data_IF_654093607600
#
_entry.id   IF_654093607600
#
_cell.length_a   1.000
_cell.length_b   1.000
_cell.length_c   1.000
_cell.angle_alpha   90.00
_cell.angle_beta   90.00
_cell.angle_gamma   90.00
#
_symmetry.space_group_name_H-M   'P 1'
#
loop_
_entity.id
_entity.type
_entity.pdbx_description
1 polymer ?
#
# COMPACT_ATOMS: atom_id res chain seq x y z
N UNK A 1 -48.42 -19.25 72.70
CA UNK A 1 -48.03 -18.22 71.81
C UNK A 1 -47.05 -18.57 71.13
N UNK A 2 -45.96 -18.84 70.57
CA UNK A 2 -45.01 -19.49 70.68
C UNK A 2 -44.56 -18.15 69.34
N UNK A 3 -43.56 -17.58 69.78
CA UNK A 3 -43.01 -16.95 68.61
C UNK A 3 -41.74 -17.76 67.78
N UNK A 4 -41.82 -17.56 66.80
CA UNK A 4 -40.20 -17.52 65.57
C UNK A 4 -39.81 -16.87 64.85
N UNK A 5 -38.93 -16.28 65.54
CA UNK A 5 -38.06 -15.18 64.43
C UNK A 5 -37.35 -16.09 63.25
N UNK A 6 -38.22 -15.27 61.66
CA UNK A 6 -37.33 -15.99 60.64
C UNK A 6 -36.27 -15.10 60.38
N UNK A 7 -34.98 -15.81 60.24
CA UNK A 7 -33.87 -15.01 59.88
C UNK A 7 -33.49 -14.53 57.64
N UNK A 8 -33.69 -13.38 58.01
CA UNK A 8 -33.27 -13.18 56.45
C UNK A 8 -32.27 -14.27 55.69
N UNK A 9 -32.21 -14.74 54.68
CA UNK A 9 -31.14 -15.15 53.43
C UNK A 9 -31.06 -14.12 52.45
N UNK A 10 -30.59 -13.11 51.87
CA UNK A 10 -30.48 -12.58 50.57
C UNK A 10 -28.94 -12.87 50.36
N UNK A 11 -29.18 -13.90 49.05
CA UNK A 11 -28.36 -14.59 48.16
C UNK A 11 -28.03 -13.24 47.12
N UNK A 12 -26.92 -12.43 47.28
CA UNK A 12 -26.48 -11.97 46.01
C UNK A 12 -25.47 -12.36 45.26
N UNK A 13 -25.98 -12.95 43.63
CA UNK A 13 -25.10 -13.38 42.97
C UNK A 13 -24.31 -12.34 42.17
N UNK A 14 -22.52 -12.60 42.33
CA UNK A 14 -22.15 -11.91 42.39
C UNK A 14 -21.68 -12.55 40.63
N UNK A 15 -21.92 -11.73 40.03
CA UNK A 15 -21.62 -11.83 38.73
C UNK A 15 -19.98 -11.14 37.81
N UNK A 16 -19.30 -12.15 37.72
CA UNK A 16 -17.93 -12.31 36.79
C UNK A 16 -18.26 -11.62 35.69
N UNK A 17 -18.52 -10.53 35.54
CA UNK A 17 -17.92 -10.01 33.94
C UNK A 17 -17.10 -10.46 33.34
N UNK A 18 -16.28 -11.65 32.27
CA UNK A 18 -15.50 -11.76 31.59
C UNK A 18 -15.10 -10.57 30.50
N UNK A 19 -14.68 -9.26 31.18
CA UNK A 19 -14.06 -8.15 29.81
C UNK A 19 -13.29 -9.02 28.67
N UNK A 20 -13.83 -9.17 27.63
CA UNK A 20 -12.56 -9.89 26.72
C UNK A 20 -12.37 -8.35 26.26
N UNK A 21 -10.83 -8.15 26.21
CA UNK A 21 -10.43 -7.15 25.75
C UNK A 21 -10.45 -7.34 24.20
N UNK A 22 -10.99 -6.15 23.29
CA UNK A 22 -11.32 -6.35 22.07
C UNK A 22 -9.46 -5.73 21.58
N UNK A 23 -9.01 -6.93 20.53
CA UNK A 23 -7.66 -6.13 19.61
C UNK A 23 -8.13 -5.11 19.08
N UNK A 24 -8.06 -3.67 19.60
CA UNK A 24 -7.95 -2.64 19.05
C UNK A 24 -6.45 -2.50 18.51
N UNK A 25 -5.77 -3.28 17.82
CA UNK A 25 -4.51 -2.76 16.81
C UNK A 25 -4.46 -1.95 15.99
N UNK A 26 -4.87 -0.77 15.90
CA UNK A 26 -4.88 0.43 15.12
C UNK A 26 -3.34 0.85 15.66
N UNK A 27 -2.40 0.39 15.54
CA UNK A 27 -1.36 1.65 15.44
C UNK A 27 -1.37 2.70 15.01
N UNK A 28 -1.83 4.08 15.10
CA UNK A 28 -1.22 4.81 14.17
C UNK A 28 -0.32 4.41 12.89
N UNK A 29 -0.04 4.12 11.35
CA UNK A 29 1.34 4.22 10.92
C UNK A 29 1.55 5.06 10.58
N UNK A 30 3.32 5.49 11.52
CA UNK A 30 3.59 6.48 11.22
C UNK A 30 4.01 6.54 9.99
N UNK A 31 3.67 8.09 9.36
CA UNK A 31 4.19 8.62 8.18
C UNK A 31 5.72 7.97 7.98
N UNK A 32 6.68 7.84 8.28
CA UNK A 32 7.70 7.50 8.59
C UNK A 32 8.32 6.16 8.89
N UNK A 33 7.21 5.78 8.97
CA UNK A 33 7.72 3.96 8.99
C UNK A 33 7.90 3.33 7.55
N UNK A 34 8.82 2.96 7.37
CA UNK A 34 9.21 2.78 5.86
C UNK A 34 8.31 1.77 5.57
N UNK A 35 7.70 1.47 4.35
CA UNK A 35 6.52 0.55 3.44
C UNK A 35 7.78 -0.70 3.99
N UNK A 36 7.24 -1.92 4.07
CA UNK A 36 7.33 -2.86 3.13
C UNK A 36 7.09 -3.44 1.65
N UNK A 37 7.82 -3.09 0.66
CA UNK A 37 7.63 -3.46 -0.67
C UNK A 37 8.33 -5.09 -0.92
N UNK A 38 6.96 -5.86 -1.19
CA UNK A 38 7.52 -7.14 -1.86
C UNK A 38 7.53 -7.25 -3.01
N UNK A 39 8.82 -8.13 -3.54
CA UNK A 39 8.81 -8.72 -4.99
C UNK A 39 9.68 -7.52 -6.01
N UNK A 40 9.89 -6.14 -5.00
CA UNK A 40 11.04 -5.31 -5.71
C UNK A 40 12.24 -5.96 -6.30
N UNK A 41 12.60 -5.52 -8.15
CA UNK A 41 13.58 -5.75 -9.26
C UNK A 41 14.09 -4.46 -9.85
N UNK A 42 14.89 -4.59 -10.17
CA UNK A 42 15.96 -3.60 -11.14
C UNK A 42 14.87 -3.79 -12.43
N UNK A 43 14.73 -2.88 -13.27
CA UNK A 43 14.07 -2.70 -14.71
C UNK A 43 14.58 -2.39 -15.91
N UNK A 44 14.87 -2.89 -16.55
CA UNK A 44 15.56 -1.87 -17.82
C UNK A 44 14.09 -1.89 -19.13
N UNK A 45 13.84 -0.37 -19.36
CA UNK A 45 13.24 0.19 -19.96
C UNK A 45 13.85 0.61 -21.07
N UNK A 46 13.71 -0.19 -22.56
CA UNK A 46 14.69 -0.05 -23.50
C UNK A 46 15.96 0.65 -23.32
N UNK A 47 16.60 -0.06 -22.72
CA UNK A 47 17.79 0.51 -22.16
C UNK A 47 18.25 1.59 -21.44
N UNK A 48 16.76 2.02 -20.46
CA UNK A 48 16.49 3.01 -19.61
C UNK A 48 16.30 2.54 -18.18
N UNK A 49 17.69 1.27 -17.78
CA UNK A 49 18.03 0.65 -16.50
C UNK A 49 17.53 1.46 -15.45
N UNK A 50 17.13 0.86 -14.27
CA UNK A 50 16.28 1.57 -12.89
C UNK A 50 17.24 0.77 -12.25
N UNK A 51 17.69 1.01 -10.81
CA UNK A 51 18.01 -0.24 -9.92
C UNK A 51 17.26 -0.26 -9.16
N UNK A 52 17.12 -1.54 -8.48
CA UNK A 52 15.80 -1.81 -7.05
C UNK A 52 15.61 -0.89 -6.68
N UNK A 53 17.16 -0.70 -6.05
CA UNK A 53 16.80 0.50 -4.87
C UNK A 53 15.66 1.76 -5.33
N UNK A 54 16.35 2.20 -6.54
CA UNK A 54 15.10 3.32 -7.23
C UNK A 54 14.10 2.99 -7.47
N UNK A 55 13.77 1.52 -7.88
CA UNK A 55 12.31 1.47 -7.99
C UNK A 55 11.48 0.77 -6.65
N UNK A 56 12.08 0.37 -5.54
CA UNK A 56 11.99 0.78 -3.92
C UNK A 56 11.52 1.98 -3.44
N UNK A 57 12.70 2.88 -4.01
CA UNK A 57 12.08 4.47 -3.35
C UNK A 57 10.68 4.95 -3.95
N UNK A 58 10.78 4.77 -5.32
CA UNK A 58 9.12 5.26 -5.90
C UNK A 58 8.13 4.25 -5.48
N UNK A 59 8.57 2.80 -5.38
CA UNK A 59 7.66 1.87 -5.10
C UNK A 59 6.65 2.09 -3.62
N UNK A 60 7.77 2.53 -2.31
CA UNK A 60 7.56 3.10 -0.95
C UNK A 60 6.78 4.35 -1.18
N UNK A 61 7.18 5.15 -2.01
CA UNK A 61 6.65 6.39 -1.87
C UNK A 61 5.13 6.18 -2.66
N UNK A 62 4.74 5.54 -3.25
CA UNK A 62 3.45 5.05 -4.10
C UNK A 62 2.52 5.13 -2.85
N UNK A 63 3.07 3.87 -2.31
CA UNK A 63 2.69 3.09 -1.01
C UNK A 63 2.54 4.11 0.07
N UNK A 64 3.35 5.37 0.24
CA UNK A 64 3.13 5.85 1.27
C UNK A 64 1.77 6.69 1.04
N UNK A 65 1.41 7.51 -0.48
CA UNK A 65 0.99 8.26 -0.26
C UNK A 65 -0.54 7.92 -0.17
N UNK A 66 -0.67 6.20 -0.77
CA UNK A 66 -1.94 5.76 -1.16
C UNK A 66 -2.66 5.05 0.19
N UNK A 67 -1.97 4.75 1.36
CA UNK A 67 -2.49 4.01 2.50
C UNK A 67 -2.61 5.93 3.80
N UNK A 68 -2.08 7.19 2.96
CA UNK A 68 -2.41 8.48 4.07
C UNK A 68 -3.51 9.08 2.62
N UNK A 69 -3.83 8.61 2.00
CA UNK A 69 -4.75 8.86 1.36
C UNK A 69 -4.58 10.62 0.50
N UNK A 70 -3.46 10.66 0.12
CA UNK A 70 -2.32 12.00 -0.53
C UNK A 70 -2.11 12.02 -1.87
N UNK A 71 -1.69 12.78 -2.13
CA UNK A 71 -1.46 13.08 -3.51
C UNK A 71 -0.18 14.12 -4.40
N UNK A 72 0.77 14.02 -5.07
CA UNK A 72 1.27 14.53 -5.18
C UNK A 72 1.47 14.95 -7.01
N UNK A 73 2.20 16.45 -7.27
CA UNK A 73 1.93 16.72 -8.81
C UNK A 73 0.39 17.28 -9.47
N UNK A 74 0.79 17.96 -10.27
CA UNK A 74 -0.58 18.01 -10.91
C UNK A 74 -2.07 16.99 -11.38
N UNK A 75 -0.95 15.75 -11.97
CA UNK A 75 -1.73 14.87 -12.31
C UNK A 75 -2.43 13.81 -11.10
N UNK A 76 -1.99 14.39 -9.50
CA UNK A 76 -2.45 13.50 -8.62
C UNK A 76 -1.42 12.09 -7.96
N UNK A 77 -0.66 12.11 -8.59
CA UNK A 77 -0.02 10.93 -7.86
C UNK A 77 0.40 10.53 -6.98
N UNK A 78 -0.26 9.08 -6.49
CA UNK A 78 0.09 7.71 -7.21
C UNK A 78 -1.49 7.83 -7.72
N UNK A 79 -2.04 7.48 -8.70
CA UNK A 79 -3.81 7.38 -9.03
C UNK A 79 -3.89 5.66 -9.52
N UNK A 80 -4.59 5.53 -9.43
CA UNK A 80 -5.49 4.05 -9.87
C UNK A 80 -4.91 3.87 -11.11
N UNK A 81 -4.35 2.58 -11.45
CA UNK A 81 -3.49 1.94 -12.51
C UNK A 81 -4.52 1.21 -13.29
N UNK A 82 -5.53 1.38 -14.13
CA UNK A 82 -6.49 0.86 -14.86
C UNK A 82 -5.94 -0.71 -15.49
N UNK A 83 -4.57 -0.63 -16.04
CA UNK A 83 -4.27 -2.19 -16.60
C UNK A 83 -4.90 -2.22 -17.70
N UNK A 84 -5.24 -1.27 -19.24
CA UNK A 84 -6.22 -1.33 -20.14
C UNK A 84 -4.74 -1.89 -21.40
N UNK A 85 -4.20 -1.82 -20.83
CA UNK A 85 -2.79 -2.49 -21.83
C UNK A 85 -2.65 -4.29 -21.70
N UNK A 86 -3.75 -4.56 -20.66
CA UNK A 86 -3.26 -6.28 -20.31
C UNK A 86 -2.19 -7.16 -20.18
N UNK A 87 -1.11 -5.96 -19.22
CA UNK A 87 -0.19 -6.58 -18.35
C UNK A 87 -0.24 -7.65 -17.54
N UNK A 88 0.65 -8.45 -18.06
CA UNK A 88 0.53 -9.48 -16.67
C UNK A 88 1.56 -8.59 -15.70
N UNK A 89 1.12 -8.86 -14.31
CA UNK A 89 2.27 -8.88 -13.21
C UNK A 89 2.59 -9.64 -12.13
N UNK A 90 3.85 -9.71 -11.78
CA UNK A 90 4.52 -10.13 -10.83
C UNK A 90 3.21 -10.82 -10.05
N UNK A 91 3.52 -12.29 -9.78
CA UNK A 91 2.99 -12.77 -8.96
C UNK A 91 2.93 -12.44 -7.29
N UNK A 92 1.57 -12.20 -6.59
CA UNK A 92 1.40 -11.37 -5.41
C UNK A 92 0.76 -9.66 -5.51
N UNK A 93 1.25 -9.42 -6.70
CA UNK A 93 0.48 -8.24 -6.98
C UNK A 93 -1.24 -8.57 -7.02
N UNK A 94 -1.84 -7.65 -6.46
CA UNK A 94 -3.11 -7.65 -6.64
C UNK A 94 -3.89 -6.45 -6.75
N UNK A 95 -4.86 -6.21 -7.47
CA UNK A 95 -5.68 -4.95 -7.70
C UNK A 95 -6.09 -4.50 -6.52
N UNK A 96 -6.58 -2.74 -6.11
CA UNK A 96 -6.38 -1.78 -7.16
C UNK A 96 -4.92 -2.01 -7.04
N UNK A 97 -4.81 -1.17 -8.44
CA UNK A 97 -3.24 -1.21 -8.95
C UNK A 97 -3.23 0.12 -8.88
N UNK A 98 -1.89 0.96 -8.68
CA UNK A 98 -1.34 2.51 -8.76
C UNK A 98 -0.13 2.81 -9.22
N UNK A 99 0.13 3.70 -9.99
CA UNK A 99 1.24 4.09 -11.13
C UNK A 99 1.85 5.05 -10.04
N UNK A 100 2.83 5.16 -10.48
CA UNK A 100 3.63 6.36 -9.26
C UNK A 100 5.09 6.22 -10.18
N UNK A 101 5.12 8.05 -11.00
CA UNK A 101 6.68 8.23 -11.71
C UNK A 101 7.76 7.94 -10.67
N UNK A 102 8.64 7.25 -11.89
CA UNK A 102 10.06 6.36 -11.49
C UNK A 102 11.20 7.26 -11.83
N UNK A 103 11.76 7.78 -11.22
CA UNK A 103 13.09 8.78 -11.80
C UNK A 103 14.66 7.84 -11.18
N UNK A 104 15.59 7.72 -11.84
CA UNK A 104 17.00 7.24 -11.30
C UNK A 104 17.43 8.32 -10.34
N UNK A 105 17.54 9.86 -10.15
CA UNK A 105 18.10 10.31 -9.44
C UNK A 105 17.65 10.97 -8.51
N UNK A 106 15.76 10.52 -7.98
CA UNK A 106 15.06 10.99 -7.04
C UNK A 106 13.42 9.97 -6.86
N UNK A 107 13.37 10.70 -6.07
CA UNK A 107 11.44 10.61 -5.79
C UNK A 107 10.60 11.15 -6.14
N UNK A 108 9.99 11.06 -7.22
CA UNK A 108 8.78 12.41 -7.76
C UNK A 108 7.95 12.63 -6.52
N UNK A 109 7.97 14.65 -6.46
CA UNK A 109 7.40 15.53 -5.65
C UNK A 109 6.84 16.32 -6.40
N UNK A 110 6.50 16.01 -7.62
CA UNK A 110 5.77 17.58 -8.25
C UNK A 110 6.62 17.68 -9.75
N UNK A 111 5.02 18.30 -10.57
CA UNK A 111 6.06 18.69 -12.03
C UNK A 111 6.14 17.50 -12.96
N UNK A 112 6.45 17.79 -13.98
CA UNK A 112 6.63 16.75 -14.94
C UNK A 112 6.80 15.42 -14.35
N UNK A 113 6.03 13.95 -15.03
CA UNK A 113 6.29 12.82 -14.48
C UNK A 113 7.33 12.22 -15.29
N UNK A 114 7.49 12.30 -16.60
CA UNK A 114 8.65 11.44 -17.16
C UNK A 114 7.91 10.45 -17.87
N UNK A 115 8.33 9.59 -18.66
CA UNK A 115 7.98 8.43 -19.00
C UNK A 115 7.48 7.08 -18.37
N UNK A 116 8.79 7.49 -17.15
CA UNK A 116 8.69 5.93 -16.17
C UNK A 116 7.59 5.55 -15.24
N UNK A 117 7.08 4.63 -15.18
CA UNK A 117 5.77 4.41 -13.52
C UNK A 117 6.19 3.24 -13.01
N UNK A 118 6.56 3.10 -11.70
CA UNK A 118 6.57 1.90 -11.06
C UNK A 118 5.01 1.72 -10.30
N UNK A 119 4.56 0.79 -10.72
CA UNK A 119 3.04 0.16 -10.37
C UNK A 119 3.25 -0.78 -9.14
N UNK A 120 2.59 0.18 -8.16
CA UNK A 120 1.85 -0.90 -7.03
C UNK A 120 0.94 -1.67 -6.97
N UNK A 121 0.66 -2.96 -6.72
CA UNK A 121 -0.73 -3.53 -5.97
C UNK A 121 -1.56 -3.05 -4.79
N UNK A 122 -2.55 -3.16 -4.51
CA UNK A 122 -3.37 -2.45 -2.76
C UNK A 122 -2.08 -3.01 -2.13
N UNK A 123 -2.54 -1.61 -0.91
CA UNK A 123 -1.76 -1.23 0.36
C UNK A 123 -2.57 -1.78 1.02
N UNK A 124 -2.24 -2.40 2.10
CA UNK A 124 -2.68 -2.95 2.72
C UNK A 124 -1.36 -2.90 4.65
N UNK A 125 -2.03 -2.21 5.33
CA UNK A 125 -1.20 -1.72 6.82
C UNK A 125 0.31 -1.36 5.96
N UNK A 126 1.27 -1.43 6.68
CA UNK A 126 2.57 -1.22 5.96
C UNK A 126 2.94 -1.66 5.14
N UNK A 127 2.52 -2.85 3.83
CA UNK A 127 2.65 -3.83 3.14
C UNK A 127 2.26 -3.28 1.51
N UNK A 128 2.64 -3.39 0.87
CA UNK A 128 2.49 -3.55 -0.92
C UNK A 128 3.58 -4.39 -1.25
N UNK A 129 2.92 -4.43 -2.78
CA UNK A 129 3.48 -5.29 -3.28
C UNK A 129 3.43 -4.52 -4.79
N UNK A 130 5.10 -4.91 -4.67
CA UNK A 130 5.31 -4.01 -6.55
C UNK A 130 4.74 -5.14 -7.92
N UNK A 131 4.26 -4.53 -8.44
CA UNK A 131 3.60 -5.35 -9.88
C UNK A 131 4.79 -5.16 -10.68
N UNK A 132 5.15 -4.18 -11.57
CA UNK A 132 6.39 -4.17 -12.62
C UNK A 132 6.73 -2.27 -12.85
N UNK A 133 7.41 -2.00 -13.99
CA UNK A 133 7.61 -1.25 -14.08
C UNK A 133 7.46 -0.94 -15.29
N UNK A 134 6.47 0.38 -15.83
CA UNK A 134 6.26 0.66 -17.31
C UNK A 134 6.64 1.80 -17.62
N UNK A 135 6.40 2.07 -19.03
CA UNK A 135 6.63 3.45 -19.94
C UNK A 135 6.06 3.95 -20.80
N UNK A 136 5.70 5.33 -21.13
CA UNK A 136 5.36 5.67 -22.57
C UNK A 136 6.44 5.61 -23.13
N UNK A 137 7.81 4.96 -23.02
CA UNK A 137 9.02 5.34 -24.08
C UNK A 137 8.95 4.10 -25.16
N UNK A 138 8.50 4.59 -26.23
CA UNK A 138 8.15 3.80 -27.74
C UNK A 138 6.66 3.27 -27.70
N UNK A 139 5.91 3.68 -26.87
CA UNK A 139 4.76 3.34 -26.86
C UNK A 139 4.23 4.45 -27.73
N UNK A 140 2.78 4.29 -28.84
CA UNK A 140 1.92 5.18 -28.89
C UNK A 140 0.85 5.55 -28.09
N UNK A 141 0.68 7.36 -28.57
CA UNK A 141 -0.10 7.93 -27.86
C UNK A 141 -0.13 7.81 -26.06
N UNK A 142 -1.10 7.83 -25.70
CA UNK A 142 -1.29 7.58 -23.75
C UNK A 142 -0.85 6.49 -23.22
N UNK A 143 -0.48 5.38 -24.47
CA UNK A 143 -0.60 3.91 -23.55
C UNK A 143 1.00 3.74 -22.91
N UNK A 144 0.74 2.66 -22.50
CA UNK A 144 2.37 1.71 -21.53
C UNK A 144 2.56 0.67 -22.85
N UNK A 145 4.64 0.65 -22.46
CA UNK A 145 5.14 -0.94 -22.68
C UNK A 145 5.51 -1.15 -21.14
N UNK A 146 5.57 -2.42 -21.11
CA UNK A 146 5.47 -3.27 -19.76
C UNK A 146 7.60 -3.20 -20.15
N UNK A 147 7.97 -2.65 -18.75
CA UNK A 147 9.47 -2.56 -18.91
C UNK A 147 10.23 -4.43 -18.45
N UNK A 148 11.26 -4.62 -19.37
CA UNK A 148 11.87 -5.92 -18.29
C UNK A 148 12.13 -5.82 -16.81
N UNK A 149 11.89 -7.00 -16.06
CA UNK A 149 12.58 -7.06 -14.91
C UNK A 149 13.93 -7.83 -15.29
N UNK A 150 15.05 -7.18 -14.34
CA UNK A 150 16.17 -7.14 -14.13
C UNK A 150 16.72 -7.61 -13.14
#
# INVERSE_FOLDING_TARGET
MVAFFQTFVVVALSGLALAIPAPTRTTPLNPFDKRTISGVTAADCDGFTFTSAQVAAAASAAATHVASGTTVGSNAYPHVFNNREGFTFQSGCRAPFYEFPLFRSQVYTGGDPSYNRVVIGSVSGSNAAFCDVITHYGASGNNFLQCDNA
#
